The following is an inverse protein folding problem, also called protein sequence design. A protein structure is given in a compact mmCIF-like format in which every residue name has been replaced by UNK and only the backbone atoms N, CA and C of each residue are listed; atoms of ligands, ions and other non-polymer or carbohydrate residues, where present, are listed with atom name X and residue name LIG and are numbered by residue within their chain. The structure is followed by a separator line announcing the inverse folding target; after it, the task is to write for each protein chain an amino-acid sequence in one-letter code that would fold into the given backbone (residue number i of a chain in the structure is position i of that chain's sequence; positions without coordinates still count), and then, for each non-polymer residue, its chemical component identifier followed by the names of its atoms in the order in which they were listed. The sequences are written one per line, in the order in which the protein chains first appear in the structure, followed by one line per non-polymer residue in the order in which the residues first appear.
data_IF_179205067221
#
_entry.id   IF_179205067221
#
_cell.length_a   1.000
_cell.length_b   1.000
_cell.length_c   1.000
_cell.angle_alpha   90.00
_cell.angle_beta   90.00
_cell.angle_gamma   90.00
#
_symmetry.space_group_name_H-M   'P 1'
#
loop_
_entity.id
_entity.type
_entity.pdbx_description
1 polymer ?
#
# COMPACT_ATOMS: atom_id res chain seq x y z
N UNK A 1 -8.61 4.37 38.35
CA UNK A 1 -7.79 3.98 37.29
C UNK A 1 -7.49 2.69 36.88
N UNK A 2 -8.59 1.96 36.18
CA UNK A 2 -8.47 0.48 35.85
C UNK A 2 -7.11 0.15 34.81
N UNK A 3 -5.90 -0.19 35.77
CA UNK A 3 -4.96 -1.22 35.04
C UNK A 3 -5.64 -1.94 33.65
N UNK A 4 -5.42 -1.20 32.79
CA UNK A 4 -5.47 -2.05 31.71
C UNK A 4 -4.27 -2.77 30.79
N UNK A 5 -4.45 -4.47 31.04
CA UNK A 5 -3.16 -5.16 30.86
C UNK A 5 -2.42 -4.56 29.78
N UNK A 6 -1.46 -4.45 30.18
CA UNK A 6 -0.45 -4.04 28.93
C UNK A 6 -0.46 -4.88 28.36
N UNK A 7 -0.85 -4.70 26.48
CA UNK A 7 -1.16 -5.45 25.34
C UNK A 7 0.64 -5.65 25.10
N UNK A 8 0.85 -6.76 25.30
CA UNK A 8 2.11 -7.23 24.10
C UNK A 8 1.85 -7.72 22.99
N UNK A 9 1.95 -6.93 21.98
CA UNK A 9 1.68 -7.18 20.41
C UNK A 9 1.59 -8.72 20.10
N UNK A 10 2.56 -8.95 20.56
CA UNK A 10 3.20 -10.34 20.23
C UNK A 10 2.08 -11.32 20.35
N UNK A 11 1.30 -11.54 21.56
CA UNK A 11 0.59 -12.46 21.94
C UNK A 11 -1.04 -12.23 21.10
N UNK A 12 -1.37 -10.90 20.77
CA UNK A 12 -2.85 -10.51 19.98
C UNK A 12 -2.30 -11.69 18.86
N UNK A 13 -0.81 -11.68 17.84
CA UNK A 13 -1.28 -12.48 16.53
C UNK A 13 -0.85 -13.81 16.51
N UNK A 14 -0.10 -14.25 17.73
CA UNK A 14 0.24 -15.81 18.20
C UNK A 14 -1.22 -16.37 18.84
N UNK A 15 -2.67 -15.78 18.57
CA UNK A 15 -3.72 -16.59 19.13
C UNK A 15 -3.89 -16.66 21.01
N UNK A 16 -2.89 -16.46 21.62
CA UNK A 16 -3.03 -16.42 23.27
C UNK A 16 -4.39 -15.39 24.19
N UNK A 17 -4.46 -14.75 23.05
CA UNK A 17 -5.74 -13.64 23.55
C UNK A 17 -7.47 -13.88 22.97
N UNK A 18 -7.46 -15.14 22.83
CA UNK A 18 -8.18 -15.24 21.84
C UNK A 18 -9.68 -15.22 22.58
N UNK A 19 -9.78 -15.68 23.64
CA UNK A 19 -10.71 -15.75 25.48
C UNK A 19 -11.21 -14.09 25.97
N UNK A 20 -9.93 -13.09 25.83
CA UNK A 20 -10.06 -12.57 26.32
C UNK A 20 -10.54 -11.23 25.17
N UNK A 21 -10.81 -11.65 23.67
CA UNK A 21 -10.79 -10.69 23.09
C UNK A 21 -11.37 -11.74 21.85
N UNK A 22 -12.69 -12.07 21.38
CA UNK A 22 -13.27 -12.77 20.62
C UNK A 22 -13.66 -11.87 19.21
N UNK A 23 -13.62 -10.85 19.43
CA UNK A 23 -13.53 -10.19 18.47
C UNK A 23 -12.31 -9.61 17.41
N UNK A 24 -11.05 -9.79 18.28
CA UNK A 24 -9.61 -9.44 17.68
C UNK A 24 -9.33 -10.53 16.15
N UNK A 25 -8.93 -9.56 15.29
CA UNK A 25 -8.73 -10.61 14.09
C UNK A 25 -7.51 -11.58 14.29
N UNK A 26 -7.98 -12.98 13.82
CA UNK A 26 -6.88 -14.00 14.05
C UNK A 26 -5.91 -14.04 12.83
N UNK A 27 -5.75 -13.44 12.05
CA UNK A 27 -5.02 -13.49 11.14
C UNK A 27 -3.66 -12.86 11.21
N UNK A 28 -2.58 -12.91 10.81
CA UNK A 28 -1.04 -12.37 11.15
C UNK A 28 -1.21 -11.67 10.00
N UNK A 29 -0.11 -10.54 10.02
CA UNK A 29 -0.02 -9.50 8.60
C UNK A 29 0.44 -10.24 7.40
N UNK A 30 1.28 -11.24 7.55
CA UNK A 30 1.88 -12.05 6.45
C UNK A 30 0.89 -12.96 5.69
N UNK A 31 -0.45 -13.91 6.50
CA UNK A 31 -1.17 -14.38 6.28
C UNK A 31 -2.63 -13.46 5.80
N UNK A 32 -2.67 -12.18 5.75
CA UNK A 32 -3.49 -11.67 5.15
C UNK A 32 -2.60 -11.22 3.67
N UNK A 33 -1.54 -10.60 3.59
CA UNK A 33 -0.22 -10.52 2.18
C UNK A 33 -1.13 -11.72 1.64
N UNK A 34 -0.29 -13.17 1.38
CA UNK A 34 -0.75 -14.69 1.55
C UNK A 34 -2.22 -14.23 0.39
N UNK A 35 -3.13 -13.92 1.22
CA UNK A 35 -4.58 -13.72 0.21
C UNK A 35 -4.75 -12.94 -0.46
N UNK A 36 -3.67 -11.83 -0.58
CA UNK A 36 -3.59 -11.01 -1.83
C UNK A 36 -4.03 -9.65 -1.65
N UNK A 37 -3.65 -9.98 -0.21
CA UNK A 37 -4.16 -8.20 0.06
C UNK A 37 -2.62 -7.83 0.44
N UNK A 38 -2.21 -5.82 -0.16
CA UNK A 38 -1.09 -5.73 0.12
C UNK A 38 -1.61 -4.50 0.20
N UNK A 39 -1.05 -3.42 1.35
CA UNK A 39 -1.25 -1.77 2.05
C UNK A 39 0.04 -1.34 1.82
N UNK A 40 0.05 -0.22 1.61
CA UNK A 40 1.04 1.03 1.81
C UNK A 40 1.09 1.82 2.83
N UNK A 41 1.90 3.03 3.12
CA UNK A 41 1.26 3.75 5.04
C UNK A 41 1.60 4.59 4.70
N UNK A 42 1.08 5.96 5.15
CA UNK A 42 1.05 7.15 4.89
C UNK A 42 2.46 7.45 5.11
N UNK A 43 3.12 7.39 6.11
CA UNK A 43 4.90 7.36 5.69
C UNK A 43 5.55 6.09 5.76
N UNK A 44 6.41 6.32 4.73
CA UNK A 44 6.94 5.39 3.44
C UNK A 44 7.41 4.81 4.28
N UNK A 45 7.49 2.99 4.48
CA UNK A 45 8.15 2.35 5.04
C UNK A 45 9.18 1.46 4.36
N UNK A 46 10.28 2.07 3.81
CA UNK A 46 11.30 1.30 3.20
C UNK A 46 12.55 1.18 4.01
N UNK A 47 13.33 -0.35 3.44
CA UNK A 47 14.71 -0.53 4.18
C UNK A 47 15.64 0.20 4.46
N UNK A 48 15.61 1.36 4.85
CA UNK A 48 17.00 2.09 4.79
C UNK A 48 18.28 1.82 4.25
N UNK A 49 18.36 0.99 4.58
CA UNK A 49 20.05 0.37 4.46
C UNK A 49 20.10 -0.59 3.38
N UNK A 50 18.94 -0.49 2.56
CA UNK A 50 19.56 -1.51 1.14
C UNK A 50 18.96 -0.92 0.49
N UNK A 51 19.60 -1.34 -1.13
CA UNK A 51 19.23 -0.95 -2.41
C UNK A 51 17.76 -0.92 -2.39
N UNK A 52 17.44 -0.36 -3.99
CA UNK A 52 16.23 -0.07 -4.26
C UNK A 52 15.61 -1.46 -4.76
N UNK A 53 16.73 -2.38 -5.26
CA UNK A 53 16.44 -3.85 -5.50
C UNK A 53 16.27 -4.62 -4.62
N UNK A 54 17.36 -4.66 -3.22
CA UNK A 54 16.46 -5.72 -2.58
C UNK A 54 15.53 -5.10 -1.54
N UNK A 55 15.33 -3.93 -1.57
CA UNK A 55 13.97 -3.71 -0.99
C UNK A 55 12.69 -4.16 -1.77
N UNK A 56 12.87 -4.55 -3.09
CA UNK A 56 11.49 -5.28 -3.81
C UNK A 56 11.90 -7.10 -3.68
N UNK A 57 12.56 -6.96 -3.83
CA UNK A 57 13.49 -8.77 -3.52
C UNK A 57 13.28 -9.41 -2.29
N UNK A 58 13.10 -8.71 -1.48
CA UNK A 58 12.93 -9.25 -0.05
C UNK A 58 10.99 -9.37 0.15
N UNK A 59 10.09 -8.75 -0.66
CA UNK A 59 9.35 -8.73 -1.03
C UNK A 59 8.43 -10.16 -1.18
N UNK A 60 9.52 -10.52 -2.33
CA UNK A 60 9.02 -11.71 -3.21
C UNK A 60 9.16 -13.25 -2.19
N UNK A 61 9.96 -12.88 -1.17
CA UNK A 61 10.44 -13.88 -0.38
C UNK A 61 8.83 -14.59 0.78
N UNK A 62 7.91 -13.50 0.23
CA UNK A 62 6.62 -13.80 1.34
C UNK A 62 5.94 -15.39 0.50
N UNK A 63 6.06 -15.67 -0.49
CA UNK A 63 5.20 -16.75 -1.29
C UNK A 63 7.01 -17.84 -1.56
N UNK A 64 7.94 -17.77 -0.79
CA UNK A 64 8.92 -18.48 -1.02
C UNK A 64 8.35 -20.27 -0.31
N UNK A 65 8.12 -21.22 -1.11
CA UNK A 65 7.67 -22.05 -0.71
C UNK A 65 9.34 -23.58 -0.53
N UNK A 66 10.52 -22.53 -0.36
CA UNK A 66 11.34 -23.14 0.27
C UNK A 66 11.83 -23.75 1.81
N UNK A 67 12.13 -24.84 1.85
CA UNK A 67 12.58 -25.63 3.05
C UNK A 67 13.74 -24.89 3.85
N UNK A 68 14.12 -25.24 5.01
CA UNK A 68 15.30 -25.07 5.11
C UNK A 68 16.40 -25.85 4.54
N UNK A 69 16.00 -27.24 4.27
CA UNK A 69 16.63 -28.38 3.91
C UNK A 69 16.77 -27.96 2.11
N UNK A 70 15.89 -27.77 1.49
CA UNK A 70 16.32 -27.33 -0.02
C UNK A 70 17.15 -26.24 -0.13
N UNK A 71 17.41 -25.03 1.02
CA UNK A 71 18.57 -23.65 1.29
C UNK A 71 19.64 -24.30 0.97
N UNK A 72 19.86 -25.17 2.26
CA UNK A 72 21.13 -25.48 2.47
C UNK A 72 21.69 -26.49 1.54
N UNK A 73 21.15 -26.95 -0.06
CA UNK A 73 21.59 -28.09 -0.76
C UNK A 73 21.38 -27.14 -1.96
N UNK A 74 21.70 -25.64 -2.02
CA UNK A 74 21.28 -25.14 -2.96
C UNK A 74 20.75 -25.19 -4.31
N UNK A 75 19.60 -25.91 -4.06
CA UNK A 75 18.67 -26.46 -5.19
C UNK A 75 17.44 -25.22 -5.51
N UNK A 76 17.36 -24.37 -4.96
CA UNK A 76 16.91 -23.32 -5.69
C UNK A 76 17.39 -21.48 -6.13
N UNK A 77 18.19 -22.37 -6.92
CA UNK A 77 18.80 -21.70 -7.45
C UNK A 77 18.10 -20.77 -9.00
N UNK A 78 17.42 -21.94 -9.44
CA UNK A 78 16.33 -21.48 -10.73
C UNK A 78 15.16 -20.71 -10.25
N UNK A 79 14.60 -21.00 -8.66
CA UNK A 79 13.67 -19.79 -8.21
C UNK A 79 14.06 -18.60 -7.77
N UNK A 80 15.33 -18.46 -7.22
CA UNK A 80 16.14 -17.07 -7.07
C UNK A 80 16.28 -16.08 -8.09
N UNK A 81 16.53 -17.19 -9.17
CA UNK A 81 16.90 -16.61 -10.50
C UNK A 81 15.66 -16.30 -11.01
N UNK A 82 14.54 -16.75 -11.16
CA UNK A 82 13.22 -16.03 -11.10
C UNK A 82 12.78 -15.10 -10.86
N UNK A 83 13.18 -14.85 -9.19
CA UNK A 83 12.76 -14.10 -8.10
C UNK A 83 13.56 -12.49 -8.59
N UNK A 84 14.86 -12.71 -8.60
CA UNK A 84 15.83 -11.87 -9.49
C UNK A 84 15.18 -11.42 -11.10
N UNK A 85 14.90 -11.64 -11.59
CA UNK A 85 14.33 -11.37 -13.21
C UNK A 85 12.95 -10.69 -12.40
N UNK A 86 12.14 -11.16 -12.18
CA UNK A 86 10.73 -10.60 -11.79
C UNK A 86 10.88 -8.79 -11.15
N UNK A 87 11.84 -9.37 -10.06
CA UNK A 87 12.44 -7.92 -9.26
C UNK A 87 12.67 -7.33 -10.64
N UNK A 88 13.40 -7.20 -11.18
CA UNK A 88 13.90 -6.33 -12.47
C UNK A 88 12.74 -5.77 -13.23
N UNK A 89 11.75 -6.68 -13.66
CA UNK A 89 10.91 -6.48 -14.64
C UNK A 89 9.59 -5.24 -13.65
N UNK A 90 9.52 -5.69 -12.44
CA UNK A 90 9.38 -4.92 -11.70
C UNK A 90 9.55 -3.53 -11.68
N UNK A 91 10.85 -3.64 -10.90
CA UNK A 91 11.62 -1.98 -11.45
C UNK A 91 11.70 -1.31 -12.75
N UNK A 92 11.40 -1.85 -13.81
CA UNK A 92 11.21 -1.46 -14.89
C UNK A 92 10.21 -0.74 -14.99
N UNK A 93 8.85 -1.51 -14.88
CA UNK A 93 7.71 -0.79 -14.65
C UNK A 93 6.71 -0.01 -14.20
N UNK A 94 8.16 0.29 -12.66
CA UNK A 94 7.94 1.60 -11.64
C UNK A 94 8.40 2.25 -12.29
N UNK A 95 9.66 2.50 -13.24
CA UNK A 95 10.76 3.44 -13.74
C UNK A 95 11.65 3.38 -12.48
N UNK A 96 11.99 3.04 -12.22
CA UNK A 96 13.23 2.79 -10.91
C UNK A 96 14.89 1.82 -11.58
N UNK A 97 14.66 0.93 -12.50
CA UNK A 97 15.30 0.04 -13.03
C UNK A 97 17.05 0.66 -12.88
N UNK A 98 16.88 1.86 -13.62
CA UNK A 98 18.30 2.68 -13.55
C UNK A 98 18.91 3.24 -12.33
N UNK A 99 17.98 2.73 -11.06
CA UNK A 99 18.44 3.25 -9.98
C UNK A 99 18.30 1.79 -9.20
N UNK A 100 18.22 0.80 -9.43
CA UNK A 100 18.21 -0.51 -8.89
C UNK A 100 19.27 -0.70 -7.84
N UNK A 101 20.32 -0.03 -7.94
CA UNK A 101 21.56 -0.14 -7.10
C UNK A 101 21.92 0.80 -6.10
N UNK A 102 20.94 2.05 -6.37
CA UNK A 102 21.09 3.20 -5.60
C UNK A 102 20.62 2.29 -3.64
N UNK A 103 20.93 3.50 -2.64
CA UNK A 103 20.24 2.80 -1.16
C UNK A 103 18.34 4.05 -1.65
N UNK A 104 17.80 2.76 -0.87
CA UNK A 104 16.54 3.68 -1.04
C UNK A 104 16.09 5.14 -0.55
N UNK A 105 16.96 5.45 0.46
CA UNK A 105 17.22 6.70 1.10
C UNK A 105 17.50 7.85 0.16
N UNK A 106 18.69 7.38 -1.10
CA UNK A 106 18.83 8.53 -1.51
C UNK A 106 18.03 8.80 -2.66
N UNK A 107 16.81 7.95 -2.96
CA UNK A 107 15.74 8.54 -3.95
C UNK A 107 14.95 9.50 -3.42
N UNK A 108 14.98 11.03 -4.50
CA UNK A 108 13.60 11.53 -4.04
C UNK A 108 12.05 10.94 -3.61
N UNK A 109 11.50 11.83 -2.79
CA UNK A 109 10.35 11.35 -2.07
C UNK A 109 9.53 10.48 -3.01
N UNK A 110 8.86 11.33 -4.61
CA UNK A 110 8.19 10.94 -5.01
C UNK A 110 8.71 9.10 -5.99
N UNK A 111 9.81 9.01 -5.85
CA UNK A 111 10.37 7.41 -6.27
C UNK A 111 10.41 6.93 -5.10
N UNK A 112 10.35 7.30 -4.00
CA UNK A 112 10.29 6.56 -2.73
C UNK A 112 9.09 5.71 -2.72
N UNK A 113 8.43 6.89 -2.67
CA UNK A 113 6.72 5.99 -3.00
C UNK A 113 6.31 5.02 -3.62
N UNK A 114 6.98 5.22 -5.33
CA UNK A 114 7.07 4.51 -5.94
C UNK A 114 7.38 2.75 -5.73
N UNK A 115 9.09 2.82 -4.95
CA UNK A 115 9.35 1.80 -4.25
C UNK A 115 9.02 1.31 -3.45
N UNK A 116 8.25 2.04 -2.88
CA UNK A 116 6.88 1.41 -1.49
C UNK A 116 5.75 0.71 -2.58
N UNK A 117 5.55 1.36 -3.45
CA UNK A 117 4.25 0.46 -4.21
C UNK A 117 5.03 -0.56 -4.70
N UNK A 118 6.00 -0.87 -5.37
CA UNK A 118 6.81 -1.77 -5.90
C UNK A 118 6.77 -3.07 -5.09
N UNK A 119 7.09 -2.61 -3.85
CA UNK A 119 7.29 -3.62 -3.16
C UNK A 119 5.88 -4.47 -2.22
N UNK A 120 5.48 -3.85 -2.33
CA UNK A 120 3.05 -4.25 -2.18
C UNK A 120 3.09 -5.02 -3.85
N UNK A 121 3.37 -4.66 -5.24
CA UNK A 121 3.19 -5.53 -6.56
C UNK A 121 4.40 -6.24 -6.60
N UNK A 122 5.29 -6.40 -5.59
CA UNK A 122 5.66 -7.64 -5.26
C UNK A 122 5.40 -9.14 -4.53
N UNK A 123 4.29 -8.75 -3.39
CA UNK A 123 3.33 -9.40 -2.92
C UNK A 123 2.27 -10.22 -3.89
N UNK A 124 2.45 -9.83 -5.24
CA UNK A 124 1.21 -10.36 -6.21
C UNK A 124 -0.06 -10.22 -5.21
N UNK A 125 -0.51 -8.78 -5.48
CA UNK A 125 -1.45 -8.41 -4.30
C UNK A 125 -3.19 -8.98 -5.62
N UNK A 126 -4.50 -9.13 -5.06
CA UNK A 126 -5.39 -8.73 -6.04
C UNK A 126 -6.04 -7.75 -5.06
N UNK A 127 -5.44 -6.86 -3.96
CA UNK A 127 -6.19 -5.89 -3.41
C UNK A 127 -5.10 -4.90 -3.13
N UNK A 128 -4.65 -4.01 -3.72
CA UNK A 128 -4.23 -2.51 -2.99
C UNK A 128 -4.85 -1.41 -2.24
N UNK A 129 -4.44 -1.20 -0.96
CA UNK A 129 -4.25 -0.26 0.41
C UNK A 129 -3.66 0.35 0.24
N UNK A 130 -4.14 2.18 -0.99
CA UNK A 130 -3.09 3.22 -0.73
C UNK A 130 -3.68 3.84 0.51
N UNK A 131 -2.76 4.50 1.38
CA UNK A 131 -3.19 5.21 2.24
C UNK A 131 -2.25 6.43 2.01
N UNK A 132 -3.02 7.23 1.88
CA UNK A 132 -2.63 8.97 1.36
C UNK A 132 -1.31 8.91 0.57
N UNK A 133 -1.28 8.18 -0.33
CA UNK A 133 -0.14 8.02 -1.55
C UNK A 133 0.49 9.93 -2.06
N UNK A 134 0.03 10.85 -2.25
CA UNK A 134 0.49 11.57 -2.61
C UNK A 134 0.48 13.02 -1.71
N UNK A 135 0.30 12.32 -0.26
CA UNK A 135 0.74 13.09 0.76
C UNK A 135 1.98 13.59 0.82
N UNK A 136 2.38 15.32 0.80
CA UNK A 136 3.63 15.66 0.82
C UNK A 136 4.00 16.27 -1.03
N UNK A 137 3.26 15.64 -1.80
CA UNK A 137 4.02 16.04 -3.52
C UNK A 137 3.33 17.02 -3.95
N UNK A 138 3.89 18.01 -4.79
CA UNK A 138 3.70 19.44 -5.25
C UNK A 138 2.76 19.19 -6.24
N UNK A 139 1.70 19.32 -7.23
CA UNK A 139 0.96 19.32 -8.15
C UNK A 139 1.35 18.43 -9.19
N UNK A 140 2.46 18.82 -9.54
CA UNK A 140 2.68 17.83 -10.88
C UNK A 140 3.63 16.65 -10.02
N UNK A 141 4.13 16.17 -9.33
CA UNK A 141 4.42 14.69 -9.08
C UNK A 141 2.93 14.29 -8.48
N UNK A 142 1.99 15.03 -8.18
CA UNK A 142 0.68 14.25 -7.75
C UNK A 142 0.31 13.55 -8.97
N UNK A 143 -0.05 14.88 -9.93
CA UNK A 143 -0.25 14.19 -11.44
C UNK A 143 0.27 12.92 -11.75
N UNK A 144 1.85 13.06 -12.28
CA UNK A 144 2.34 11.83 -12.25
C UNK A 144 2.07 10.58 -11.17
N UNK A 145 2.09 10.68 -9.95
CA UNK A 145 1.51 9.56 -9.11
C UNK A 145 -0.08 9.21 -9.74
N UNK A 146 -0.27 10.00 -10.04
CA UNK A 146 -1.97 9.65 -10.64
C UNK A 146 -2.18 8.80 -11.61
N UNK A 147 -1.25 9.15 -13.12
CA UNK A 147 -0.72 8.28 -13.83
C UNK A 147 -0.63 7.05 -13.65
N UNK A 148 0.61 7.04 -12.92
CA UNK A 148 1.51 5.88 -12.61
C UNK A 148 -0.22 4.56 -12.00
N UNK A 149 -0.76 5.45 -10.32
CA UNK A 149 -1.58 4.72 -10.14
C UNK A 149 -2.47 3.81 -11.13
N UNK A 150 -3.13 4.24 -12.06
CA UNK A 150 -3.71 3.74 -13.06
C UNK A 150 -3.02 2.97 -13.73
N UNK A 151 -1.86 3.19 -14.56
CA UNK A 151 -0.78 2.06 -15.02
C UNK A 151 -1.02 1.29 -14.27
N UNK A 152 -0.67 0.68 -13.18
CA UNK A 152 -0.57 -0.14 -12.75
C UNK A 152 -1.92 -0.88 -12.63
N UNK A 153 -2.56 -0.14 -12.14
CA UNK A 153 -4.18 -0.57 -12.03
C UNK A 153 -4.37 -1.65 -13.03
N UNK A 154 -4.47 -1.28 -14.12
CA UNK A 154 -4.42 -1.88 -15.39
C UNK A 154 -3.81 -3.16 -15.59
N UNK A 155 -2.33 -2.62 -15.76
CA UNK A 155 -1.32 -3.49 -15.71
C UNK A 155 -1.37 -4.77 -14.86
N UNK A 156 -1.38 -4.84 -13.66
CA UNK A 156 -1.91 -5.81 -12.74
C UNK A 156 -3.19 -6.26 -12.23
N UNK A 157 -4.25 -5.93 -13.12
CA UNK A 157 -5.73 -5.99 -13.18
C UNK A 157 -5.92 -6.06 -11.44
N UNK A 158 -5.80 -4.91 -10.81
CA UNK A 158 -6.11 -4.64 -9.01
C UNK A 158 -7.25 -3.68 -8.68
N UNK A 159 -7.73 -4.43 -8.20
CA UNK A 159 -8.91 -4.02 -7.00
C UNK A 159 -7.70 -2.71 -6.08
N UNK A 160 -8.20 -1.44 -6.45
CA UNK A 160 -7.12 -0.61 -5.52
C UNK A 160 -8.29 0.36 -4.45
N UNK A 161 -7.82 0.29 -3.12
CA UNK A 161 -8.57 0.95 -1.98
C UNK A 161 -8.39 2.23 -2.00
N UNK A 162 -8.53 3.17 -1.89
CA UNK A 162 -7.14 4.37 -2.21
C UNK A 162 -8.30 5.21 -0.92
N UNK A 163 -7.47 5.70 0.21
CA UNK A 163 -7.48 7.24 1.25
C UNK A 163 -6.82 7.95 0.61
N UNK A 164 -7.42 9.06 0.22
CA UNK A 164 -7.01 10.55 -0.25
C UNK A 164 -7.96 11.51 0.40
N UNK A 165 -7.55 12.63 0.22
CA UNK A 165 -8.22 14.01 0.29
C UNK A 165 -7.50 14.96 -0.97
N UNK A 166 -6.99 14.43 -2.13
CA UNK A 166 -6.21 15.47 -2.95
C UNK A 166 -7.59 15.11 -4.07
N UNK A 167 -8.80 16.28 -4.37
CA UNK A 167 -10.17 15.92 -4.75
C UNK A 167 -9.87 15.30 -6.38
N UNK A 168 -8.59 16.24 -6.76
CA UNK A 168 -8.12 16.07 -7.96
C UNK A 168 -7.60 14.67 -8.89
N UNK A 169 -6.91 14.08 -8.16
CA UNK A 169 -6.35 12.72 -7.62
C UNK A 169 -7.49 11.78 -7.61
N UNK A 170 -8.48 11.50 -6.65
CA UNK A 170 -9.46 11.23 -6.30
C UNK A 170 -10.52 10.73 -7.53
N UNK A 171 -11.20 11.87 -8.13
CA UNK A 171 -12.01 12.11 -9.11
C UNK A 171 -11.39 11.74 -10.49
N UNK A 172 -9.76 11.61 -10.53
CA UNK A 172 -9.81 11.28 -11.73
C UNK A 172 -9.26 9.60 -12.04
N UNK A 173 -8.85 8.75 -10.95
CA UNK A 173 -8.87 7.59 -10.87
C UNK A 173 -10.17 6.52 -10.42
N UNK A 174 -10.76 7.39 -9.56
CA UNK A 174 -11.95 6.20 -8.89
C UNK A 174 -13.01 5.84 -9.35
N UNK A 175 -13.40 4.74 -9.72
CA UNK A 175 -14.69 4.14 -10.31
C UNK A 175 -16.09 4.64 -9.26
N UNK A 176 -15.70 4.81 -7.83
CA UNK A 176 -16.80 4.68 -6.80
C UNK A 176 -15.72 5.58 -5.91
N UNK A 177 -16.89 6.87 -5.12
CA UNK A 177 -15.98 7.29 -3.97
C UNK A 177 -17.18 7.28 -2.97
N UNK A 178 -16.57 7.30 -1.43
CA UNK A 178 -17.29 7.23 -0.73
C UNK A 178 -16.86 8.62 0.61
N UNK A 179 -17.54 9.65 0.90
CA UNK A 179 -17.07 10.78 1.50
C UNK A 179 -17.30 10.50 2.80
N UNK A 180 -16.51 10.63 3.69
CA UNK A 180 -16.55 10.98 5.06
C UNK A 180 -16.13 12.18 5.82
N UNK A 181 -17.04 12.26 6.42
CA UNK A 181 -16.68 13.53 7.77
C UNK A 181 -17.50 13.32 8.81
N UNK A 182 -16.18 14.07 9.47
CA UNK A 182 -16.14 13.99 10.72
C UNK A 182 -16.60 12.27 11.73
N UNK A 183 -16.03 11.20 10.75
CA UNK A 183 -16.06 9.65 10.94
C UNK A 183 -17.70 9.41 10.51
N UNK A 184 -18.58 10.18 9.94
CA UNK A 184 -19.79 9.68 9.03
C UNK A 184 -19.60 9.94 7.79
N UNK A 185 -20.41 8.69 7.10
CA UNK A 185 -20.17 8.89 5.62
C UNK A 185 -21.44 9.65 5.24
N UNK A 186 -21.08 11.15 4.46
CA UNK A 186 -22.27 11.67 3.91
C UNK A 186 -22.58 11.84 2.58
N UNK A 187 -21.81 11.12 1.89
CA UNK A 187 -21.90 10.96 0.29
C UNK A 187 -21.48 9.66 -0.05
N UNK A 188 -22.05 8.65 -1.09
CA UNK A 188 -21.21 8.09 -1.79
C UNK A 188 -22.26 7.75 -3.44
N UNK A 189 -21.07 7.30 -4.24
CA UNK A 189 -21.46 7.78 -5.67
C UNK A 189 -20.41 7.59 -6.65
N UNK A 190 -20.66 7.87 -7.94
CA UNK A 190 -19.22 7.68 -9.04
C UNK A 190 -18.79 9.41 -9.41
N UNK A 191 -18.01 9.83 -9.23
CA UNK A 191 -17.00 10.76 -9.22
C UNK A 191 -17.77 12.06 -10.20
N UNK A 192 -19.09 12.03 -10.89
CA UNK A 192 -20.10 12.94 -11.05
C UNK A 192 -20.66 13.43 -10.52
N UNK A 193 -21.29 12.46 -9.55
CA UNK A 193 -21.99 12.56 -8.36
C UNK A 193 -21.48 13.46 -7.56
N UNK A 194 -20.60 13.13 -7.07
CA UNK A 194 -19.71 13.51 -6.03
C UNK A 194 -19.53 14.90 -5.67
N UNK A 195 -19.35 14.92 -7.35
CA UNK A 195 -18.56 16.35 -7.95
C UNK A 195 -19.89 17.74 -7.37
N UNK A 196 -20.82 17.34 -7.59
CA UNK A 196 -21.94 17.95 -7.21
C UNK A 196 -22.77 17.69 -6.34
N UNK A 197 -22.52 17.25 -5.58
CA UNK A 197 -23.26 16.99 -4.11
C UNK A 197 -23.07 18.10 -2.90
N UNK A 198 -23.86 18.99 -2.90
CA UNK A 198 -23.78 20.37 -1.80
C UNK A 198 -22.87 19.60 -0.75
N UNK A 199 -23.34 18.76 0.06
CA UNK A 199 -23.15 18.40 1.11
C UNK A 199 -21.36 18.24 1.26
N UNK A 200 -21.27 17.37 -0.01
CA UNK A 200 -19.49 17.58 -0.17
C UNK A 200 -19.09 19.03 -0.49
N UNK A 201 -19.30 19.57 -1.15
CA UNK A 201 -19.26 20.84 -1.03
C UNK A 201 -18.62 21.70 0.03
N UNK A 202 -19.72 22.13 0.55
CA UNK A 202 -19.74 22.59 2.22
C UNK A 202 -18.99 21.83 3.10
N UNK A 203 -18.74 20.70 3.06
CA UNK A 203 -17.58 20.09 3.94
C UNK A 203 -16.32 20.18 3.46
N UNK A 204 -15.93 20.18 2.08
CA UNK A 204 -14.52 20.64 1.48
C UNK A 204 -14.35 22.33 1.72
N UNK A 205 -15.16 23.04 1.22
CA UNK A 205 -15.05 24.69 1.58
C UNK A 205 -15.32 25.52 2.60
N UNK A 206 -15.73 24.39 3.80
CA UNK A 206 -15.59 24.37 5.15
C UNK A 206 -16.78 25.58 5.81
N UNK A 207 -17.47 25.55 4.78
CA UNK A 207 -19.10 26.52 4.89
C UNK A 207 -19.52 25.63 6.40
N UNK A 208 -19.38 26.86 7.71
CA UNK A 208 -19.86 26.79 8.66
C UNK A 208 -21.24 26.81 8.44
N UNK A 209 -22.19 25.64 9.26
CA UNK A 209 -23.35 25.53 9.81
C UNK A 209 -23.58 26.16 11.08
N UNK A 210 -22.96 27.99 10.84
CA UNK A 210 -23.23 28.28 11.62
C UNK A 210 -24.06 29.74 11.48
N UNK A 211 -25.32 29.07 10.93
CA UNK A 211 -26.77 30.58 10.93
C UNK A 211 -27.69 30.14 11.49
#
# INVERSE_FOLDING_TARGET
MENHPQFKMKNLYAGDSKELYPHVVSHTPDYITKMGIARTFQNIRLFKSMTVFDNVLTAMHLRKTSNVFSATFRLNRKEEAAQREKTLELLKIVGLDDLKDELATSLPYGKQRRLEIARALATDPKLLLLDEPAAGMNPQETEELTAFIREIREQFKLTIFLIEHHMNLVMDISDRIYVIDFGRQIAAGVPAEIQNDQRVIDAYLGVDEDG
#
